data_IF_704048545396
#
_entry.id   IF_704048545396
#
_cell.length_a   1.000
_cell.length_b   1.000
_cell.length_c   1.000
_cell.angle_alpha   90.00
_cell.angle_beta   90.00
_cell.angle_gamma   90.00
#
_symmetry.space_group_name_H-M   'P 1'
#
loop_
_entity.id
_entity.type
_entity.pdbx_description
1 polymer ?
#
# COMPACT_ATOMS: atom_id res chain seq x y z
N UNK A 1 -6.05 9.77 -23.46
CA UNK A 1 -6.22 11.11 -22.97
C UNK A 1 -5.36 12.55 -23.06
N UNK A 2 -6.01 13.44 -23.29
CA UNK A 2 -5.47 15.30 -23.61
C UNK A 2 -4.27 15.10 -22.78
N UNK A 3 -3.40 15.55 -23.38
CA UNK A 3 -1.95 16.56 -22.30
C UNK A 3 -2.61 17.34 -20.96
N UNK A 4 -3.61 18.01 -21.05
CA UNK A 4 -3.74 18.87 -19.96
C UNK A 4 -4.86 18.13 -19.11
N UNK A 5 -5.42 17.16 -19.21
CA UNK A 5 -6.32 16.32 -18.34
C UNK A 5 -5.42 15.45 -17.61
N UNK A 6 -4.13 15.18 -17.96
CA UNK A 6 -3.26 14.44 -17.27
C UNK A 6 -2.61 15.18 -15.85
N UNK A 7 -2.49 16.43 -16.61
CA UNK A 7 -1.73 17.32 -15.55
C UNK A 7 -2.82 17.72 -14.35
N UNK A 8 -4.04 17.65 -14.88
CA UNK A 8 -5.01 18.15 -13.84
C UNK A 8 -5.00 17.00 -13.19
N UNK A 9 -5.14 15.62 -13.72
CA UNK A 9 -5.33 14.22 -12.30
C UNK A 9 -4.30 14.54 -11.45
N UNK A 10 -2.95 15.11 -12.38
CA UNK A 10 -2.09 14.52 -11.08
C UNK A 10 -1.73 15.93 -10.02
N UNK A 11 -2.51 16.99 -10.56
CA UNK A 11 -2.22 18.21 -9.92
C UNK A 11 -3.38 18.01 -8.25
N UNK A 12 -4.75 17.20 -8.77
CA UNK A 12 -5.27 16.91 -7.81
C UNK A 12 -5.34 16.33 -6.86
N UNK A 13 -4.63 15.10 -6.80
CA UNK A 13 -4.21 13.47 -6.37
C UNK A 13 -2.90 15.03 -5.64
N UNK A 14 -2.12 15.50 -5.99
CA UNK A 14 -0.87 16.31 -5.05
C UNK A 14 -1.57 16.98 -4.06
N UNK A 15 -2.76 17.97 -4.34
CA UNK A 15 -3.39 18.53 -3.35
C UNK A 15 -4.18 18.00 -2.20
N UNK A 16 -4.39 16.84 -3.01
CA UNK A 16 -5.33 15.37 -1.94
C UNK A 16 -4.16 15.23 -0.82
N UNK A 17 -3.42 14.83 -0.96
CA UNK A 17 -2.43 14.27 -0.64
C UNK A 17 -2.00 15.46 0.53
N UNK A 18 -1.40 16.66 0.15
CA UNK A 18 -1.49 18.11 0.90
C UNK A 18 -2.28 18.38 1.84
N UNK A 19 -3.47 18.02 1.25
CA UNK A 19 -4.59 18.15 2.37
C UNK A 19 -4.74 17.16 3.25
N UNK A 20 -4.50 15.75 2.82
CA UNK A 20 -4.38 15.01 4.16
C UNK A 20 -3.33 14.99 5.08
N UNK A 21 -2.14 15.95 4.66
CA UNK A 21 -1.18 16.03 5.55
C UNK A 21 -1.39 17.25 6.76
N UNK A 22 -2.50 18.05 6.26
CA UNK A 22 -3.10 19.29 6.97
C UNK A 22 -3.50 19.12 7.89
N UNK A 23 -4.75 17.97 7.68
CA UNK A 23 -5.95 18.19 8.63
C UNK A 23 -6.25 16.96 9.77
N UNK A 24 -6.62 17.04 10.88
CA UNK A 24 -7.01 16.03 11.64
C UNK A 24 -8.46 15.21 11.33
N UNK A 25 -8.93 15.71 10.95
CA UNK A 25 -10.67 14.90 10.35
C UNK A 25 -10.66 15.09 9.06
N UNK A 26 -10.63 13.90 8.66
CA UNK A 26 -10.87 13.47 7.03
C UNK A 26 -12.10 14.09 6.60
N UNK A 27 -13.15 14.52 7.29
CA UNK A 27 -14.31 14.96 7.09
C UNK A 27 -13.95 16.82 6.64
N UNK A 28 -13.33 17.33 6.62
CA UNK A 28 -12.75 18.39 6.54
C UNK A 28 -12.01 18.85 4.85
N UNK A 29 -11.77 17.35 4.59
CA UNK A 29 -11.54 17.42 3.14
C UNK A 29 -12.84 17.98 2.10
N UNK A 30 -13.08 18.27 1.72
CA UNK A 30 -14.35 18.43 0.68
C UNK A 30 -13.62 18.45 -0.66
N UNK A 31 -14.65 17.67 -1.79
CA UNK A 31 -14.21 18.05 -3.37
C UNK A 31 -14.23 19.43 -3.50
N UNK A 32 -15.03 20.45 -3.13
CA UNK A 32 -14.61 22.21 -3.26
C UNK A 32 -13.59 22.81 -2.54
N UNK A 33 -13.13 21.55 -1.37
CA UNK A 33 -11.41 22.31 -0.67
C UNK A 33 -10.66 21.99 -2.08
N UNK A 34 -10.84 20.89 -2.43
CA UNK A 34 -9.81 19.88 -3.39
C UNK A 34 -9.65 20.96 -4.73
N UNK A 35 -10.55 20.89 -5.37
CA UNK A 35 -10.98 21.98 -6.64
C UNK A 35 -10.32 23.33 -5.92
N UNK A 36 -11.05 24.18 -5.44
CA UNK A 36 -10.49 25.54 -5.14
C UNK A 36 -8.68 25.72 -5.18
N UNK A 37 -8.17 24.82 -4.24
CA UNK A 37 -6.67 24.59 -4.18
C UNK A 37 -5.63 23.75 -5.44
N UNK A 38 -6.68 23.28 -6.34
CA UNK A 38 -6.02 22.82 -7.06
C UNK A 38 -5.91 23.56 -8.22
N UNK A 39 -6.94 24.47 -8.12
CA UNK A 39 -7.48 25.59 -9.15
C UNK A 39 -8.36 24.60 -10.32
N UNK A 40 -9.61 24.12 -10.21
CA UNK A 40 -9.90 23.47 -11.22
C UNK A 40 -11.41 23.32 -10.07
N UNK A 41 -12.43 22.97 -11.45
CA UNK A 41 -13.61 23.05 -11.44
C UNK A 41 -13.91 21.81 -10.83
N UNK A 42 -15.07 21.52 -9.95
CA UNK A 42 -15.62 20.58 -9.05
C UNK A 42 -15.89 19.55 -10.25
N UNK A 43 -16.48 20.06 -11.40
CA UNK A 43 -16.45 18.81 -12.79
C UNK A 43 -15.44 17.59 -13.00
N UNK A 44 -14.36 18.37 -13.20
CA UNK A 44 -13.19 17.99 -13.25
C UNK A 44 -12.81 16.65 -12.58
N UNK A 45 -12.73 16.86 -11.16
CA UNK A 45 -12.94 15.90 -9.97
C UNK A 45 -13.77 15.15 -10.46
N UNK A 46 -14.93 15.17 -10.16
CA UNK A 46 -16.00 14.20 -10.45
C UNK A 46 -15.54 13.42 -12.00
N UNK A 47 -14.96 13.70 -13.22
CA UNK A 47 -15.27 13.61 -14.04
C UNK A 47 -13.97 12.11 -13.69
N UNK A 48 -12.60 12.65 -13.38
CA UNK A 48 -11.47 11.41 -13.19
C UNK A 48 -11.90 10.58 -11.94
N UNK A 49 -12.45 11.03 -10.38
CA UNK A 49 -12.52 10.31 -9.73
C UNK A 49 -13.74 9.66 -9.34
N UNK A 50 -15.15 10.42 -9.98
CA UNK A 50 -16.73 10.07 -9.43
C UNK A 50 -16.70 10.24 -7.65
N UNK A 51 -16.13 10.10 -6.89
CA UNK A 51 -16.61 10.47 -5.52
C UNK A 51 -15.45 10.93 -4.84
N UNK A 52 -15.38 11.48 -3.42
CA UNK A 52 -14.36 12.06 -3.09
C UNK A 52 -13.48 10.48 -2.25
N UNK A 53 -14.09 9.69 -2.09
CA UNK A 53 -13.68 8.28 -1.23
C UNK A 53 -12.93 7.64 -2.62
N UNK A 54 -13.06 7.51 -3.51
CA UNK A 54 -12.32 7.17 -4.74
C UNK A 54 -10.93 8.14 -4.84
N UNK A 55 -11.61 9.17 -5.09
CA UNK A 55 -10.25 10.49 -5.24
C UNK A 55 -8.67 9.90 -4.09
N UNK A 56 -9.33 10.05 -2.55
CA UNK A 56 -8.23 9.47 -1.65
C UNK A 56 -8.00 8.06 -1.57
N UNK A 57 -8.39 6.90 -2.17
CA UNK A 57 -7.94 5.85 -2.61
C UNK A 57 -7.13 5.63 -3.73
N UNK A 58 -7.57 6.48 -4.38
CA UNK A 58 -6.67 6.35 -5.50
C UNK A 58 -5.46 7.49 -5.47
N UNK A 59 -5.43 8.54 -4.62
CA UNK A 59 -4.60 9.25 -4.22
C UNK A 59 -3.17 8.58 -3.10
N UNK A 60 -3.95 7.77 -2.48
CA UNK A 60 -3.14 6.76 -1.42
C UNK A 60 -2.45 5.35 -2.19
N UNK A 61 -3.33 5.04 -3.14
CA UNK A 61 -2.90 3.73 -4.13
C UNK A 61 -1.72 4.49 -5.12
N UNK A 62 -1.68 5.59 -5.48
CA UNK A 62 -0.36 5.80 -6.82
C UNK A 62 0.82 6.66 -5.48
N UNK A 63 0.68 6.56 -4.16
CA UNK A 63 1.74 6.71 -3.70
C UNK A 63 2.19 5.37 -2.81
N UNK A 64 1.75 4.57 -2.36
CA UNK A 64 2.11 2.77 -2.54
C UNK A 64 3.08 2.11 -3.68
N UNK A 65 2.21 2.59 -4.94
CA UNK A 65 2.40 2.12 -5.98
C UNK A 65 3.82 2.78 -6.54
N UNK A 66 4.36 3.87 -5.85
CA UNK A 66 5.85 4.89 -6.11
C UNK A 66 6.71 4.32 -5.11
N UNK A 67 6.29 3.87 -3.93
CA UNK A 67 7.10 3.29 -3.32
C UNK A 67 7.51 1.62 -3.86
N UNK A 68 6.88 1.10 -4.19
CA UNK A 68 6.75 -0.61 -4.89
C UNK A 68 7.71 0.12 -6.01
N UNK A 69 7.00 0.77 -6.96
CA UNK A 69 8.15 0.90 -8.43
C UNK A 69 9.92 1.33 -8.21
N UNK A 70 10.08 2.19 -6.74
CA UNK A 70 11.17 2.36 -6.43
C UNK A 70 12.21 1.33 -6.10
N UNK A 71 11.72 -0.13 -5.78
CA UNK A 71 12.26 -1.00 -5.55
C UNK A 71 12.25 -1.59 -6.67
N UNK A 72 11.90 -1.68 -7.86
CA UNK A 72 12.14 -2.18 -9.30
C UNK A 72 13.33 -1.46 -9.95
N UNK A 73 13.43 0.01 -9.37
CA UNK A 73 15.14 0.58 -10.02
C UNK A 73 16.24 -0.86 -9.44
N UNK A 74 16.95 -0.88 -10.94
CA UNK A 74 18.10 -1.37 -10.72
C UNK A 74 18.97 -0.78 -10.12
N UNK A 75 19.04 0.50 -9.67
CA UNK A 75 19.72 1.68 -8.85
C UNK A 75 20.02 0.89 -7.27
N UNK A 76 18.89 0.62 -6.67
CA UNK A 76 18.00 0.47 -5.10
C UNK A 76 18.44 -1.16 -5.35
N UNK A 77 18.63 -1.75 -5.96
CA UNK A 77 18.73 -3.48 -6.29
C UNK A 77 19.46 -4.13 -5.22
N UNK A 78 19.10 -4.57 -3.98
CA UNK A 78 20.28 -5.71 -3.64
C UNK A 78 20.32 -6.91 -4.00
N UNK A 79 21.43 -7.46 -3.48
CA UNK A 79 21.77 -8.94 -3.91
C UNK A 79 20.84 -9.89 -2.56
N UNK A 80 19.95 -9.17 -2.16
CA UNK A 80 18.94 -9.94 -0.77
C UNK A 80 17.69 -9.73 -0.60
N UNK A 81 17.07 -10.37 -1.92
CA UNK A 81 15.73 -10.08 -2.39
C UNK A 81 14.90 -10.64 -0.95
N UNK A 82 15.09 -11.54 -0.09
CA UNK A 82 14.15 -11.49 0.90
C UNK A 82 14.29 -10.12 2.22
N UNK A 83 15.36 -9.83 2.05
CA UNK A 83 15.91 -8.24 3.16
C UNK A 83 14.97 -7.18 2.52
N UNK A 84 14.95 -7.66 0.82
CA UNK A 84 14.34 -6.17 0.20
C UNK A 84 12.78 -6.31 0.53
N UNK A 85 11.98 -7.48 0.44
CA UNK A 85 10.89 -7.81 0.93
C UNK A 85 10.98 -7.15 1.83
N UNK A 86 10.88 -7.55 3.19
CA UNK A 86 11.08 -6.88 4.58
C UNK A 86 10.83 -5.34 4.46
N UNK A 87 12.29 -4.57 3.85
CA UNK A 87 11.57 -3.64 3.43
C UNK A 87 11.03 -2.69 3.19
N UNK A 88 10.49 -3.44 1.36
CA UNK A 88 9.71 -3.05 1.46
C UNK A 88 8.47 -3.30 1.92
N UNK A 89 7.68 -3.97 2.37
CA UNK A 89 6.98 -4.65 3.24
C UNK A 89 6.27 -3.25 4.47
N UNK A 90 7.44 -3.01 5.38
CA UNK A 90 7.90 -2.37 6.61
C UNK A 90 7.51 -0.63 5.57
N UNK A 91 8.34 -0.41 4.95
CA UNK A 91 8.05 1.28 4.17
C UNK A 91 6.45 1.20 3.64
N UNK A 92 5.94 0.45 3.47
CA UNK A 92 4.58 0.49 2.91
C UNK A 92 3.95 0.70 4.34
N UNK A 93 4.20 -0.70 5.01
CA UNK A 93 3.48 -0.38 6.37
C UNK A 93 3.47 0.75 7.26
N UNK A 94 4.57 1.69 7.52
CA UNK A 94 4.63 3.27 8.12
C UNK A 94 3.92 3.94 6.94
N UNK A 95 4.17 3.51 5.48
CA UNK A 95 3.04 4.85 4.91
C UNK A 95 1.46 4.85 4.87
N UNK A 96 1.30 3.90 5.14
CA UNK A 96 -0.25 3.02 5.65
C UNK A 96 -0.58 3.48 6.59
N UNK A 97 0.51 3.82 7.81
CA UNK A 97 0.06 4.61 8.90
C UNK A 97 0.34 6.06 9.32
N UNK A 98 0.71 6.58 8.26
CA UNK A 98 0.92 8.21 8.20
C UNK A 98 -0.42 8.54 7.56
N UNK A 99 -1.46 8.13 7.09
CA UNK A 99 -2.57 8.14 6.44
C UNK A 99 -3.58 7.16 6.98
N UNK A 100 -3.69 7.07 8.21
CA UNK A 100 -4.07 5.92 9.18
C UNK A 100 -5.77 6.55 9.01
N UNK A 101 -6.27 7.35 8.84
CA UNK A 101 -7.24 7.94 8.94
C UNK A 101 -8.33 7.22 7.90
N UNK A 102 -7.51 7.36 6.85
CA UNK A 102 -8.43 7.18 5.33
C UNK A 102 -8.10 5.19 5.10
N UNK A 103 -6.63 4.90 5.45
CA UNK A 103 -5.91 3.16 5.55
C UNK A 103 -7.59 2.51 5.26
N UNK A 104 -8.13 2.25 6.94
CA UNK A 104 -9.55 1.59 6.61
C UNK A 104 -10.28 1.18 5.54
N UNK A 105 -10.85 2.59 4.93
CA UNK A 105 -11.57 2.77 4.03
C UNK A 105 -10.75 2.01 2.71
N UNK A 106 -9.05 2.32 2.16
CA UNK A 106 -9.01 1.93 1.25
C UNK A 106 -8.37 0.20 1.40
N UNK A 107 -8.24 -0.37 2.45
CA UNK A 107 -8.33 -1.31 2.56
C UNK A 107 -9.45 -2.28 2.55
N UNK A 108 -10.95 -1.88 3.00
CA UNK A 108 -12.00 -2.13 2.70
C UNK A 108 -12.82 -2.10 1.20
N UNK A 109 -12.18 -1.12 0.63
CA UNK A 109 -12.33 -1.09 -0.62
C UNK A 109 -11.87 -2.08 -1.45
N UNK A 110 -10.00 -2.62 -1.28
CA UNK A 110 -9.31 -3.54 -1.60
C UNK A 110 -9.97 -4.76 -1.60
N UNK A 111 -10.27 -5.09 -0.51
CA UNK A 111 -10.27 -6.61 0.22
C UNK A 111 -12.33 -6.83 -0.82
N UNK A 112 -13.18 -5.65 -0.44
CA UNK A 112 -14.48 -5.98 -0.96
C UNK A 112 -14.59 -6.26 -2.24
N UNK A 113 -13.93 -5.61 -2.73
CA UNK A 113 -13.61 -5.25 -4.79
C UNK A 113 -12.93 -5.95 -5.27
N UNK A 114 -12.51 -7.15 -4.50
CA UNK A 114 -11.66 -8.67 -4.67
C UNK A 114 -9.98 -7.77 -5.50
N UNK A 115 -9.82 -6.56 -5.45
CA UNK A 115 -8.18 -5.82 -6.09
C UNK A 115 -7.54 -6.57 -5.11
N UNK A 116 -6.29 -7.60 -6.58
CA UNK A 116 -5.34 -8.36 -5.98
C UNK A 116 -4.04 -7.68 -6.13
N UNK A 117 -4.12 -6.34 -6.62
CA UNK A 117 -3.06 -5.52 -7.00
C UNK A 117 -1.59 -5.66 -5.91
N UNK A 118 -1.65 -5.68 -4.86
CA UNK A 118 -0.89 -5.52 -4.04
C UNK A 118 -0.41 -6.64 -3.75
N UNK A 119 -1.00 -7.78 -3.82
CA UNK A 119 -0.34 -9.04 -4.39
C UNK A 119 0.50 -9.53 -5.13
N UNK A 120 -0.15 -9.34 -6.79
CA UNK A 120 0.82 -8.98 -7.77
C UNK A 120 1.65 -8.13 -8.08
N UNK A 121 2.25 -7.38 -7.13
CA UNK A 121 3.38 -6.32 -7.30
C UNK A 121 4.58 -7.24 -5.89
N UNK A 122 3.98 -8.03 -5.25
CA UNK A 122 5.10 -8.82 -4.40
C UNK A 122 5.49 -9.74 -5.63
N UNK A 123 4.79 -10.76 -6.59
CA UNK A 123 5.23 -11.77 -7.32
C UNK A 123 6.61 -11.85 -7.85
N UNK A 124 6.88 -10.46 -8.32
CA UNK A 124 8.04 -10.64 -9.43
C UNK A 124 9.54 -10.56 -7.98
N UNK A 125 9.41 -10.14 -7.21
CA UNK A 125 10.09 -10.50 -6.07
C UNK A 125 10.16 -11.84 -5.63
N UNK A 126 9.31 -12.52 -5.14
CA UNK A 126 8.70 -14.07 -4.81
C UNK A 126 9.36 -14.71 -5.36
N UNK A 127 9.28 -14.42 -6.89
CA UNK A 127 9.50 -15.34 -8.29
C UNK A 127 11.63 -15.28 -7.92
N UNK A 128 12.27 -14.06 -7.37
CA UNK A 128 13.52 -13.76 -7.54
C UNK A 128 13.62 -14.98 -5.87
N UNK A 129 13.03 -14.84 -5.27
CA UNK A 129 13.52 -15.69 -3.82
C UNK A 129 13.27 -17.00 -4.30
N UNK A 130 12.37 -17.30 -4.47
CA UNK A 130 11.97 -18.97 -5.31
C UNK A 130 12.28 -19.69 -6.00
N UNK A 131 13.54 -18.56 -7.21
CA UNK A 131 13.21 -18.96 -8.53
C UNK A 131 12.47 -20.20 -9.27
N UNK A 132 13.19 -21.14 -9.76
CA UNK A 132 12.23 -21.92 -10.16
C UNK A 132 11.88 -23.20 -9.24
N UNK A 133 11.92 -23.15 -7.62
CA UNK A 133 10.91 -23.49 -6.62
C UNK A 133 9.98 -24.25 -6.43
N UNK A 134 8.88 -22.88 -7.38
CA UNK A 134 7.16 -22.61 -7.23
C UNK A 134 7.34 -22.31 -8.26
N UNK A 135 5.97 -22.60 -9.06
CA UNK A 135 5.38 -21.88 -9.96
C UNK A 135 4.55 -20.82 -9.41
N UNK A 136 3.69 -19.92 -10.73
CA UNK A 136 2.48 -18.92 -10.76
C UNK A 136 1.64 -19.12 -9.28
N UNK A 137 0.98 -19.90 -9.71
CA UNK A 137 0.17 -19.93 -8.96
C UNK A 137 0.54 -20.42 -7.28
N UNK A 138 1.67 -20.70 -6.83
CA UNK A 138 1.94 -21.20 -5.32
C UNK A 138 2.71 -19.61 -5.44
N UNK A 139 3.05 -18.72 -6.11
CA UNK A 139 3.67 -17.69 -6.12
C UNK A 139 3.04 -16.74 -5.54
N UNK A 140 1.43 -16.74 -5.99
CA UNK A 140 0.68 -15.81 -5.88
C UNK A 140 -0.25 -16.36 -4.16
N UNK A 141 -0.59 -17.37 -4.18
CA UNK A 141 -0.53 -17.93 -3.13
C UNK A 141 0.52 -17.65 -1.82
N UNK A 142 1.65 -17.59 -2.13
CA UNK A 142 2.46 -17.03 -1.12
C UNK A 142 2.10 -15.51 -0.99
N UNK A 143 1.69 -15.03 -1.90
CA UNK A 143 1.44 -13.77 -1.58
C UNK A 143 0.42 -12.69 -1.05
N UNK A 144 -0.54 -14.06 -1.29
CA UNK A 144 -1.73 -13.51 0.07
C UNK A 144 -1.71 -13.99 0.62
N UNK A 145 -0.64 -15.01 1.32
CA UNK A 145 0.00 -15.14 2.81
C UNK A 145 0.57 -14.45 3.45
N UNK A 146 0.95 -13.23 2.26
CA UNK A 146 1.86 -12.15 3.18
C UNK A 146 1.31 -10.93 3.08
N UNK A 147 0.39 -10.77 2.12
CA UNK A 147 -0.50 -9.09 2.16
C UNK A 147 -1.67 -9.27 3.20
N UNK A 148 -2.48 -10.46 2.86
CA UNK A 148 -3.74 -10.74 3.84
C UNK A 148 -3.80 -10.35 5.36
N UNK A 149 -2.82 -11.16 6.12
CA UNK A 149 -2.47 -10.42 7.57
C UNK A 149 -2.58 -9.05 7.63
N UNK A 150 -1.35 -8.65 6.73
CA UNK A 150 -0.78 -7.33 7.18
C UNK A 150 -2.08 -6.55 6.87
N UNK A 151 -2.71 -6.43 5.91
CA UNK A 151 -4.17 -5.67 5.63
C UNK A 151 -5.31 -5.82 6.85
N UNK A 152 -5.40 -7.04 7.09
CA UNK A 152 -6.33 -7.61 8.17
C UNK A 152 -5.91 -6.84 9.34
N UNK A 153 -4.33 -7.14 9.89
CA UNK A 153 -4.23 -6.57 11.35
C UNK A 153 -4.28 -5.30 11.70
N UNK A 154 -3.94 -3.97 9.71
CA UNK A 154 -3.90 -2.98 10.03
C UNK A 154 -5.88 -2.34 9.68
N UNK A 155 -6.50 -3.05 9.35
CA UNK A 155 -7.99 -2.90 9.23
C UNK A 155 -8.71 -3.00 10.92
N UNK A 156 -7.94 -3.82 11.49
CA UNK A 156 -8.75 -4.36 12.80
C UNK A 156 -7.61 -4.63 14.03
N UNK A 157 -6.88 -3.45 13.99
CA UNK A 157 -5.74 -3.49 14.82
C UNK A 157 -5.77 -4.00 16.67
N UNK A 158 -6.97 -3.21 16.98
CA UNK A 158 -7.55 -3.56 18.29
C UNK A 158 -7.62 -5.45 18.48
N UNK A 159 -8.67 -5.60 17.98
CA UNK A 159 -8.74 -7.00 17.55
C UNK A 159 -7.54 -8.15 17.56
N UNK A 160 -6.77 -7.24 16.08
CA UNK A 160 -5.28 -8.18 16.06
C UNK A 160 -4.84 -8.36 17.22
N UNK A 161 -4.63 -6.81 17.59
CA UNK A 161 -3.53 -6.95 18.72
C UNK A 161 -4.53 -7.53 20.63
N UNK A 162 -5.80 -7.59 20.52
CA UNK A 162 -6.46 -8.92 21.39
C UNK A 162 -5.68 -10.12 21.21
N UNK A 163 -5.63 -10.48 19.64
CA UNK A 163 -5.32 -11.93 19.56
C UNK A 163 -4.18 -12.42 19.52
N UNK A 164 -2.97 -11.47 19.12
CA UNK A 164 -1.58 -11.62 18.90
C UNK A 164 -0.73 -11.16 20.20
N UNK A 165 -1.23 -10.28 20.66
CA UNK A 165 -0.54 -9.48 21.74
C UNK A 165 0.04 -8.14 21.13
N UNK A 166 -0.16 -8.24 19.73
CA UNK A 166 1.01 -7.52 18.86
C UNK A 166 0.11 -6.12 18.46
N UNK A 167 1.23 -4.64 18.72
CA UNK A 167 0.43 -3.41 18.89
C UNK A 167 1.00 -2.81 17.16
N UNK A 168 -0.02 -3.50 16.32
CA UNK A 168 0.67 -2.68 14.87
C UNK A 168 0.97 -1.08 14.94
N UNK A 169 0.62 -0.29 15.66
CA UNK A 169 0.66 0.84 15.46
C UNK A 169 2.11 1.05 15.84
N UNK A 170 2.86 0.52 16.86
CA UNK A 170 3.71 0.31 17.60
C UNK A 170 5.03 -0.15 15.92
N UNK A 171 6.16 0.93 15.77
CA UNK A 171 6.88 0.75 14.90
C UNK A 171 7.56 -0.91 15.02
N UNK A 172 8.18 -1.35 16.35
CA UNK A 172 9.13 -2.37 16.71
C UNK A 172 8.42 -3.53 16.34
N UNK A 173 6.91 -3.42 17.33
CA UNK A 173 6.41 -4.80 17.12
C UNK A 173 5.82 -5.20 15.76
N UNK A 174 5.07 -4.31 14.76
CA UNK A 174 5.11 -4.43 13.44
C UNK A 174 5.78 -4.91 12.94
N UNK A 175 7.25 -4.23 12.82
CA UNK A 175 8.25 -4.58 11.67
C UNK A 175 8.54 -5.96 12.48
N UNK A 176 9.19 -6.75 13.49
CA UNK A 176 8.74 -7.97 13.96
C UNK A 176 7.79 -8.78 13.81
N UNK A 177 6.64 -8.39 13.30
CA UNK A 177 5.30 -9.34 12.76
C UNK A 177 5.52 -9.32 11.07
N UNK A 178 5.99 -8.18 10.70
CA UNK A 178 6.62 -8.87 9.43
C UNK A 178 7.35 -9.67 9.35
N UNK A 179 8.96 -9.48 9.89
CA UNK A 179 10.02 -10.53 9.69
C UNK A 179 9.01 -12.21 10.21
N UNK A 180 8.45 -12.33 11.24
CA UNK A 180 7.90 -13.36 11.65
C UNK A 180 6.79 -14.54 10.47
N UNK A 181 6.32 -12.95 10.04
CA UNK A 181 5.12 -13.66 8.53
C UNK A 181 6.53 -14.08 7.43
N UNK A 182 7.26 -13.21 7.08
CA UNK A 182 8.37 -13.75 5.95
C UNK A 182 9.00 -15.41 6.14
N UNK A 183 9.31 -14.91 7.33
CA UNK A 183 10.13 -16.08 7.85
C UNK A 183 9.23 -17.44 8.22
N UNK A 184 8.38 -17.35 8.72
CA UNK A 184 7.20 -18.83 8.52
C UNK A 184 7.07 -19.01 7.37
N UNK A 185 6.77 -18.50 6.47
CA UNK A 185 6.40 -18.63 4.44
C UNK A 185 8.16 -18.97 3.77
N UNK A 186 8.89 -18.18 4.13
CA UNK A 186 10.28 -18.94 3.25
C UNK A 186 11.00 -19.92 4.02
N UNK A 187 10.69 -19.99 5.69
CA UNK A 187 11.68 -20.88 6.28
C UNK A 187 12.71 -20.73 6.11
N UNK A 188 13.73 -21.37 7.44
CA UNK A 188 15.41 -21.48 6.81
C UNK A 188 15.72 -21.94 6.13
N UNK A 189 15.26 -22.86 4.85
CA UNK A 189 15.41 -23.27 4.21
C UNK A 189 15.38 -22.20 2.74
N UNK A 190 16.02 -21.51 2.52
CA UNK A 190 16.38 -20.31 1.83
C UNK A 190 17.78 -20.81 1.68
N UNK A 191 18.67 -21.62 1.90
CA UNK A 191 20.17 -21.67 2.25
C UNK A 191 20.97 -20.50 1.20
N UNK A 192 21.60 -19.45 2.10
CA UNK A 192 21.84 -19.02 1.72
C UNK A 192 23.58 -19.50 1.17
N UNK A 193 23.32 -19.71 -0.72
CA UNK A 193 24.47 -20.49 -1.03
C UNK A 193 24.99 -19.17 -2.22
#
# INVERSE_FOLDING_TARGET
>A
MKSNDKYARERIIEVTLNLLNEVDDIEEITVRKIAERANVGVGLINYHFKTKDNLLSTAIGDVMSNIIAELYDDSVYTLRPIEDLKNLLKKLCDTGLHYEKVLPFVLNQCITNGDMQAELDIVPMLRKIFGNKKDEMSLRIIALQIILPIQISALSTESFQLYSGINIKNKYERDKFIDILIENIIGEDVDVR
#
